data_IF_572653438705
#
_entry.id   IF_572653438705
#
_cell.length_a   1.000
_cell.length_b   1.000
_cell.length_c   1.000
_cell.angle_alpha   90.00
_cell.angle_beta   90.00
_cell.angle_gamma   90.00
#
_symmetry.space_group_name_H-M   'P 1'
#
loop_
_entity.id
_entity.type
_entity.pdbx_description
1 polymer ?
#
# COMPACT_ATOMS: atom_id res chain seq x y z
N UNK A 1 31.04 13.17 39.20
CA UNK A 1 30.59 12.28 38.72
C UNK A 1 29.57 12.01 37.32
N UNK A 2 29.66 11.43 36.34
CA UNK A 2 28.99 12.29 35.02
C UNK A 2 27.60 11.19 34.37
N UNK A 3 27.26 11.66 33.10
CA UNK A 3 25.90 11.69 32.75
C UNK A 3 26.52 10.04 31.80
N UNK A 4 25.28 9.38 31.81
CA UNK A 4 24.95 7.90 31.32
C UNK A 4 23.96 8.52 29.90
N UNK A 5 24.47 9.17 28.46
CA UNK A 5 24.69 8.27 27.18
C UNK A 5 24.27 6.55 26.96
N UNK A 6 23.58 6.87 25.83
CA UNK A 6 23.58 5.71 25.11
C UNK A 6 21.85 4.94 24.64
N UNK A 7 21.47 4.84 24.00
CA UNK A 7 21.75 4.41 22.04
C UNK A 7 20.36 4.33 21.67
N UNK A 8 20.40 5.08 20.08
CA UNK A 8 20.11 3.79 18.69
C UNK A 8 20.51 5.37 18.07
N UNK A 9 20.95 4.89 17.04
CA UNK A 9 21.41 5.11 15.95
C UNK A 9 20.50 4.80 14.50
N UNK A 10 20.00 6.13 14.33
CA UNK A 10 20.94 6.69 13.36
C UNK A 10 21.12 5.79 11.80
N UNK A 11 20.89 6.63 10.70
CA UNK A 11 20.94 5.98 9.05
C UNK A 11 20.20 5.17 8.57
N UNK A 12 19.40 5.65 7.57
CA UNK A 12 19.34 5.13 6.25
C UNK A 12 19.09 6.38 5.10
N UNK A 13 19.81 7.05 4.92
CA UNK A 13 19.11 8.12 3.70
C UNK A 13 20.36 8.49 3.08
N UNK A 14 20.43 8.33 1.72
CA UNK A 14 21.25 8.38 0.16
C UNK A 14 22.13 7.69 0.31
N UNK A 15 22.24 6.95 -0.75
CA UNK A 15 22.93 6.48 -1.65
C UNK A 15 22.79 6.05 -3.60
N UNK A 16 22.10 7.50 -4.03
CA UNK A 16 22.29 7.00 -5.78
C UNK A 16 23.39 7.81 -5.80
N UNK A 17 23.97 6.39 -6.38
CA UNK A 17 25.89 6.71 -7.82
C UNK A 17 26.02 5.61 -7.70
N UNK A 18 25.83 5.64 -9.40
CA UNK A 18 26.09 4.70 -10.41
C UNK A 18 27.41 4.07 -10.52
N UNK A 19 27.30 2.98 -10.71
CA UNK A 19 28.53 2.05 -11.31
C UNK A 19 28.26 0.89 -12.49
N UNK A 20 28.67 1.37 -13.61
CA UNK A 20 28.29 0.66 -15.22
C UNK A 20 29.20 -0.82 -14.90
N UNK A 21 28.27 -1.39 -15.48
CA UNK A 21 28.68 -2.52 -16.89
C UNK A 21 29.83 -3.50 -16.36
N UNK A 22 29.20 -5.00 -15.66
CA UNK A 22 29.62 -6.01 -16.44
C UNK A 22 28.88 -7.08 -16.72
N UNK A 23 28.98 -7.14 -17.73
CA UNK A 23 28.10 -8.30 -18.38
C UNK A 23 28.75 -9.99 -18.46
N UNK A 24 27.47 -10.19 -17.36
CA UNK A 24 26.97 -11.27 -17.06
C UNK A 24 26.34 -12.24 -18.12
N UNK A 25 26.76 -13.05 -19.11
CA UNK A 25 25.93 -14.00 -20.01
C UNK A 25 25.34 -15.39 -19.39
N UNK A 26 23.95 -15.27 -19.11
CA UNK A 26 23.28 -16.12 -18.56
C UNK A 26 22.03 -15.83 -19.18
N UNK A 27 21.02 -17.15 -19.57
CA UNK A 27 19.93 -16.67 -19.78
C UNK A 27 18.81 -15.83 -19.09
N UNK A 28 18.75 -14.44 -19.29
CA UNK A 28 17.77 -13.74 -18.57
C UNK A 28 16.35 -14.33 -19.53
N UNK A 29 15.57 -14.86 -18.60
CA UNK A 29 14.59 -15.32 -18.59
C UNK A 29 13.82 -13.36 -18.72
N UNK A 30 13.22 -12.40 -19.90
CA UNK A 30 13.03 -11.18 -19.67
C UNK A 30 11.32 -11.09 -18.34
N UNK A 31 11.48 -10.73 -17.78
CA UNK A 31 10.61 -10.29 -16.36
C UNK A 31 9.52 -11.15 -16.78
N UNK A 32 8.79 -11.74 -16.14
CA UNK A 32 7.18 -12.43 -16.58
C UNK A 32 6.63 -11.43 -15.65
N UNK A 33 6.42 -10.19 -16.02
CA UNK A 33 5.71 -9.06 -15.99
C UNK A 33 4.13 -9.35 -15.33
N UNK A 34 3.99 -9.93 -15.78
CA UNK A 34 2.19 -10.46 -16.10
C UNK A 34 2.32 -11.99 -14.77
N UNK A 35 2.99 -12.88 -14.93
CA UNK A 35 3.42 -14.16 -14.33
C UNK A 35 3.85 -13.52 -12.98
N UNK A 36 4.78 -13.08 -12.39
CA UNK A 36 4.59 -11.79 -11.16
C UNK A 36 3.31 -11.03 -10.66
N UNK A 37 3.03 -10.51 -11.07
CA UNK A 37 1.65 -9.77 -10.92
C UNK A 37 0.85 -10.79 -10.51
N UNK A 38 0.63 -11.84 -11.14
CA UNK A 38 -0.68 -13.12 -11.00
C UNK A 38 0.02 -13.92 -9.58
N UNK A 39 1.55 -14.00 -9.22
CA UNK A 39 1.68 -14.88 -7.96
C UNK A 39 1.43 -13.78 -6.98
N UNK A 40 1.80 -12.03 -7.24
CA UNK A 40 1.35 -11.30 -6.19
C UNK A 40 -0.19 -11.47 -6.04
N UNK A 41 -1.05 -11.10 -6.98
CA UNK A 41 -2.69 -11.26 -6.77
C UNK A 41 -2.88 -12.36 -6.19
N UNK A 42 -2.35 -13.52 -6.16
CA UNK A 42 -2.62 -15.12 -5.93
C UNK A 42 -2.70 -14.73 -4.11
N UNK A 43 -1.71 -13.82 -4.19
CA UNK A 43 -1.66 -13.90 -1.91
C UNK A 43 -2.89 -13.26 -1.67
N UNK A 44 -3.64 -13.91 -0.73
CA UNK A 44 -4.83 -13.10 -0.06
C UNK A 44 -5.24 -11.65 0.61
N UNK A 45 -3.76 -11.62 1.25
CA UNK A 45 -3.46 -10.11 1.78
C UNK A 45 -3.49 -9.13 0.32
N UNK A 46 -2.71 -9.28 -0.39
CA UNK A 46 -2.87 -8.18 -1.33
C UNK A 46 -3.77 -8.07 -2.05
N UNK A 47 -4.42 -9.30 -2.41
CA UNK A 47 -5.84 -8.72 -2.65
C UNK A 47 -6.87 -8.08 -1.81
N UNK A 48 -6.61 -8.14 -0.86
CA UNK A 48 -7.43 -7.81 0.29
C UNK A 48 -6.94 -6.16 -0.03
N UNK A 49 -6.02 -6.18 0.25
CA UNK A 49 -5.42 -4.65 0.53
C UNK A 49 -5.91 -3.81 -1.17
N UNK A 50 -5.74 -4.42 -1.93
CA UNK A 50 -6.13 -4.03 -3.45
C UNK A 50 -7.51 -3.57 -3.41
N UNK A 51 -8.14 -4.45 -3.25
CA UNK A 51 -9.59 -4.34 -2.61
C UNK A 51 -9.98 -3.03 -2.02
N UNK A 52 -9.42 -2.84 -1.05
CA UNK A 52 -9.70 -1.81 -0.04
C UNK A 52 -9.21 -0.47 -0.99
N UNK A 53 -7.72 -0.44 -1.04
CA UNK A 53 -7.29 0.98 -2.01
C UNK A 53 -7.86 1.27 -3.11
N UNK A 54 -8.53 0.17 -3.55
CA UNK A 54 -9.38 0.53 -4.81
C UNK A 54 -10.88 1.66 -4.89
N UNK A 55 -11.32 1.79 -3.48
CA UNK A 55 -12.02 2.25 -2.87
C UNK A 55 -11.80 3.65 -2.97
N UNK A 56 -11.27 4.06 -1.66
CA UNK A 56 -10.67 5.21 -1.37
C UNK A 56 -9.19 4.86 -0.68
N UNK A 57 -8.17 6.03 -0.88
CA UNK A 57 -6.66 6.28 -0.32
C UNK A 57 -6.80 5.84 1.43
N UNK A 58 -6.05 4.78 1.82
CA UNK A 58 -5.95 4.18 3.55
C UNK A 58 -5.04 4.30 3.76
N UNK A 59 -4.45 4.69 5.48
CA UNK A 59 -3.13 4.74 5.83
C UNK A 59 -2.80 3.04 6.25
N UNK A 60 -1.50 2.72 6.63
CA UNK A 60 -1.12 1.47 6.83
C UNK A 60 -2.09 1.23 8.38
N UNK A 61 -2.65 1.88 9.36
CA UNK A 61 -3.40 1.96 10.84
C UNK A 61 -4.43 1.42 10.36
N UNK A 62 -4.98 2.00 9.16
CA UNK A 62 -6.68 1.65 8.67
C UNK A 62 -6.54 0.49 7.92
N UNK A 63 -5.78 0.15 6.91
CA UNK A 63 -5.91 -1.39 6.32
C UNK A 63 -5.43 -2.69 7.24
N UNK A 64 -4.91 -2.25 8.47
CA UNK A 64 -4.45 -3.25 9.59
C UNK A 64 -5.78 -3.58 10.62
N UNK A 65 -6.11 -2.59 10.50
CA UNK A 65 -7.81 -2.34 11.61
C UNK A 65 -9.04 -3.21 10.34
N UNK A 66 -8.89 -2.62 9.27
CA UNK A 66 -9.65 -3.45 8.07
C UNK A 66 -9.78 -5.01 8.02
N UNK A 67 -8.57 -5.25 7.73
CA UNK A 67 -8.07 -5.99 7.47
C UNK A 67 -7.71 -7.42 8.79
N UNK A 68 -7.76 -7.00 10.08
CA UNK A 68 -7.58 -7.51 10.94
C UNK A 68 -6.53 -8.51 11.39
N UNK A 69 -5.27 -7.33 10.54
CA UNK A 69 -4.10 -8.21 10.43
C UNK A 69 -2.53 -7.33 11.48
N UNK A 70 -1.77 -7.26 11.87
CA UNK A 70 -0.61 -6.77 11.90
C UNK A 70 0.04 -5.79 11.46
N UNK A 71 0.14 -4.43 12.09
CA UNK A 71 0.55 -3.58 10.88
C UNK A 71 1.97 -3.87 10.17
N UNK A 72 2.90 -4.71 11.06
CA UNK A 72 4.15 -5.35 10.07
C UNK A 72 3.54 -6.13 8.68
N UNK A 73 2.56 -6.76 9.05
CA UNK A 73 2.32 -7.65 7.94
C UNK A 73 2.01 -6.95 6.79
N UNK A 74 0.90 -5.90 6.92
CA UNK A 74 0.36 -4.92 6.22
C UNK A 74 1.38 -4.46 5.08
N UNK A 75 2.34 -3.67 5.85
CA UNK A 75 3.48 -2.91 5.55
C UNK A 75 4.86 -3.50 4.63
N UNK A 76 4.76 -4.72 4.88
CA UNK A 76 5.01 -5.99 3.93
C UNK A 76 4.64 -6.03 2.72
N UNK A 77 3.14 -6.29 3.20
CA UNK A 77 2.39 -6.61 1.60
C UNK A 77 2.35 -4.74 0.74
N UNK A 78 2.23 -3.89 1.12
CA UNK A 78 1.99 -3.10 1.02
C UNK A 78 3.36 -2.83 0.26
N UNK A 79 4.69 -3.00 0.61
CA UNK A 79 5.94 -2.91 -0.19
C UNK A 79 6.15 -3.74 -1.15
N UNK A 80 5.24 -4.93 -1.47
CA UNK A 80 5.47 -5.93 -2.69
C UNK A 80 4.53 -4.86 -3.70
N UNK A 81 3.66 -4.36 -3.41
CA UNK A 81 2.62 -3.94 -4.06
C UNK A 81 3.00 -2.86 -5.06
N UNK A 82 3.97 -1.96 -3.99
CA UNK A 82 4.62 -0.59 -4.31
C UNK A 82 6.01 -1.03 -5.63
N UNK A 83 6.45 -2.06 -4.62
CA UNK A 83 8.13 -2.34 -5.69
C UNK A 83 7.15 -3.50 -7.23
N UNK A 84 6.30 -3.53 -7.34
CA UNK A 84 5.47 -3.47 -8.79
C UNK A 84 4.56 -2.70 -9.38
N UNK A 85 4.40 -1.33 -8.64
CA UNK A 85 4.02 -0.26 -9.28
C UNK A 85 2.22 -0.49 -9.01
N UNK A 86 2.15 -1.34 -8.25
CA UNK A 86 1.05 -2.01 -8.62
C UNK A 86 -0.33 -0.78 -7.49
N UNK A 87 0.25 -0.33 -5.91
CA UNK A 87 -0.04 0.96 -5.24
C UNK A 87 1.22 1.99 -5.50
N UNK A 88 0.91 3.55 -5.02
CA UNK A 88 1.45 4.10 -4.76
C UNK A 88 1.08 5.09 -3.49
N UNK A 89 2.14 6.06 -3.51
CA UNK A 89 2.09 6.07 -1.67
C UNK A 89 1.80 8.02 -2.06
N UNK A 90 1.24 8.53 -1.22
CA UNK A 90 1.27 9.82 -1.58
C UNK A 90 1.20 10.22 0.54
N UNK A 91 1.70 11.61 0.65
CA UNK A 91 1.87 11.76 1.76
C UNK A 91 0.30 13.37 2.24
N UNK A 92 -0.07 12.95 3.25
CA UNK A 92 -1.12 14.17 3.47
C UNK A 92 -1.26 14.16 5.01
N UNK A 93 -0.08 15.37 5.61
CA UNK A 93 0.83 15.74 6.81
C UNK A 93 -0.64 15.57 7.89
N UNK A 94 -0.43 14.95 9.05
CA UNK A 94 0.90 13.56 9.13
C UNK A 94 0.95 12.48 8.77
N UNK A 95 -0.24 12.12 7.81
CA UNK A 95 -0.20 10.73 7.22
C UNK A 95 0.48 10.13 5.79
N UNK A 96 0.61 9.14 5.83
CA UNK A 96 1.19 8.55 4.37
C UNK A 96 -0.50 7.81 4.00
N UNK A 97 -0.60 7.81 2.75
CA UNK A 97 -1.76 7.25 1.97
C UNK A 97 -1.27 6.56 0.95
N UNK A 98 -1.70 4.96 0.57
CA UNK A 98 -2.06 4.27 -0.46
C UNK A 98 -2.87 4.22 -1.02
N UNK A 99 -3.19 3.98 -2.69
CA UNK A 99 -4.00 4.18 -3.54
C UNK A 99 -3.51 3.66 -4.79
N UNK A 100 -4.46 3.09 -5.70
CA UNK A 100 -3.93 2.44 -7.21
C UNK A 100 -3.08 3.01 -7.47
N UNK A 101 -1.62 2.67 -8.49
CA UNK A 101 -1.14 3.32 -9.00
C UNK A 101 -1.41 3.50 -10.26
N UNK A 102 -1.16 4.15 -10.84
CA UNK A 102 -1.49 4.23 -12.98
C UNK A 102 -0.94 3.03 -13.29
N UNK A 103 -1.63 2.35 -13.76
CA UNK A 103 -1.12 0.88 -14.46
C UNK A 103 -0.96 0.87 -15.74
N UNK A 104 0.00 0.16 -16.64
CA UNK A 104 0.02 -0.17 -18.22
C UNK A 104 -1.31 -0.72 -18.00
N UNK A 105 -2.02 -0.73 -19.69
CA UNK A 105 -3.25 -0.80 -20.08
C UNK A 105 -3.88 -2.52 -19.75
N UNK A 106 -2.28 -3.60 -20.00
CA UNK A 106 -2.55 -4.77 -19.16
C UNK A 106 -2.45 -5.05 -18.53
N UNK A 107 -1.82 -4.47 -17.60
CA UNK A 107 -1.78 -4.78 -16.07
C UNK A 107 -3.13 -4.34 -14.98
N UNK A 108 -3.47 -2.99 -15.79
CA UNK A 108 -4.87 -2.54 -15.65
C UNK A 108 -5.87 -3.09 -15.65
N UNK A 109 -5.99 -4.10 -16.89
CA UNK A 109 -7.14 -5.12 -16.90
C UNK A 109 -6.93 -6.63 -16.42
N UNK A 110 -6.43 -6.60 -15.74
CA UNK A 110 -5.51 -7.79 -15.11
C UNK A 110 -5.94 -7.39 -13.26
N UNK A 111 -5.66 -6.65 -12.77
CA UNK A 111 -6.06 -5.94 -11.78
C UNK A 111 -7.50 -5.59 -11.62
N UNK A 112 -8.39 -5.00 -12.42
CA UNK A 112 -9.57 -5.32 -12.97
C UNK A 112 -10.30 -6.14 -13.03
N UNK A 113 -9.74 -7.50 -13.73
CA UNK A 113 -10.52 -8.51 -13.51
C UNK A 113 -10.19 -9.00 -12.12
N UNK A 114 -9.42 -9.39 -11.71
CA UNK A 114 -8.90 -9.60 -9.88
C UNK A 114 -9.83 -9.51 -9.42
N UNK A 115 -9.69 -7.65 -9.13
CA UNK A 115 -11.54 -6.63 -8.25
C UNK A 115 -12.40 -7.23 -8.88
N UNK A 116 -12.94 -7.45 -9.72
CA UNK A 116 -14.28 -8.11 -10.31
C UNK A 116 -14.56 -9.30 -10.03
N UNK A 117 -13.43 -10.19 -10.31
CA UNK A 117 -13.68 -11.62 -9.50
C UNK A 117 -14.45 -11.62 -8.23
N UNK A 118 -13.58 -10.57 -7.41
CA UNK A 118 -14.21 -10.92 -5.28
C UNK A 118 -15.04 -9.99 -5.36
N UNK A 119 -15.66 -9.51 -6.57
CA UNK A 119 -16.98 -8.64 -6.18
C UNK A 119 -17.88 -9.75 -5.60
N UNK A 120 -17.95 -10.86 -5.45
CA UNK A 120 -19.06 -11.96 -5.19
C UNK A 120 -18.62 -12.35 -4.12
N UNK A 121 -17.76 -12.32 -3.32
CA UNK A 121 -17.00 -12.42 -2.06
C UNK A 121 -17.81 -11.73 -0.85
N UNK A 122 -18.92 -11.87 -0.06
CA UNK A 122 -19.26 -10.90 1.19
C UNK A 122 -18.31 -10.82 2.08
N UNK A 123 -16.85 -11.54 2.51
CA UNK A 123 -15.36 -11.18 2.84
C UNK A 123 -14.94 -9.94 2.27
N UNK A 124 -14.51 -9.49 0.85
CA UNK A 124 -13.67 -8.44 -0.01
C UNK A 124 -15.20 -7.26 0.16
N UNK A 125 -16.61 -7.49 0.04
CA UNK A 125 -17.29 -6.87 0.04
C UNK A 125 -17.84 -5.85 1.46
N UNK A 126 -16.91 -6.75 2.79
CA UNK A 126 -17.30 -5.84 3.98
C UNK A 126 -15.63 -5.15 4.09
N UNK A 127 -14.39 -6.04 3.83
CA UNK A 127 -13.14 -5.24 3.70
C UNK A 127 -13.46 -3.67 2.79
N UNK A 128 -14.28 -3.87 1.61
CA UNK A 128 -15.05 -2.53 0.85
C UNK A 128 -15.26 -1.51 1.71
N UNK A 129 -16.63 -1.89 2.08
CA UNK A 129 -17.75 -1.02 3.41
C UNK A 129 -16.91 -0.84 4.47
N UNK A 130 -16.02 -1.47 4.90
CA UNK A 130 -14.95 -0.86 5.94
C UNK A 130 -14.35 0.67 5.48
N UNK A 131 -13.36 -0.16 4.21
CA UNK A 131 -13.10 1.19 3.88
C UNK A 131 -13.38 2.62 3.73
N UNK A 132 -14.70 2.40 3.11
CA UNK A 132 -15.40 3.92 2.85
C UNK A 132 -15.89 4.39 4.35
N UNK A 133 -16.11 3.31 5.37
CA UNK A 133 -17.01 3.83 6.86
C UNK A 133 -15.50 4.55 7.48
N UNK A 134 -14.32 3.90 7.48
CA UNK A 134 -13.11 4.84 8.01
C UNK A 134 -12.61 5.88 7.44
N UNK A 135 -12.91 5.98 5.62
CA UNK A 135 -12.49 7.03 4.69
C UNK A 135 -13.66 8.13 5.36
N UNK A 136 -14.46 8.06 5.61
CA UNK A 136 -15.62 9.26 6.52
C UNK A 136 -15.29 9.85 7.23
N UNK A 137 -15.04 8.86 8.65
CA UNK A 137 -14.93 8.84 9.81
C UNK A 137 -13.75 9.79 9.98
N UNK A 138 -12.90 9.55 9.20
CA UNK A 138 -11.70 10.99 8.67
C UNK A 138 -11.93 12.31 8.59
N UNK A 139 -12.52 11.86 7.86
CA UNK A 139 -13.33 13.69 7.24
C UNK A 139 -13.98 14.11 8.29
N UNK A 140 -14.98 13.75 8.69
CA UNK A 140 -16.08 13.94 9.72
C UNK A 140 -14.98 14.82 11.05
N UNK A 141 -13.79 13.32 11.64
CA UNK A 141 -12.75 14.11 12.85
C UNK A 141 -12.33 15.30 12.15
N UNK A 142 -11.60 15.53 10.80
CA UNK A 142 -11.65 16.82 10.25
C UNK A 142 -12.27 18.18 9.94
N UNK A 143 -13.50 17.77 9.88
CA UNK A 143 -14.27 18.95 10.05
C UNK A 143 -15.09 19.27 11.10
N UNK A 144 -14.98 18.31 12.28
CA UNK A 144 -15.56 19.11 13.93
C UNK A 144 -14.83 19.92 14.25
N UNK A 145 -12.72 20.13 14.40
CA UNK A 145 -12.70 20.99 14.96
C UNK A 145 -12.74 22.54 14.38
N UNK A 146 -12.94 22.44 12.67
CA UNK A 146 -13.42 24.39 12.13
C UNK A 146 -15.16 24.16 12.29
N UNK A 147 -15.86 23.69 12.50
CA UNK A 147 -17.14 24.19 13.70
C UNK A 147 -17.13 24.79 14.79
N UNK A 148 -16.05 24.33 15.77
CA UNK A 148 -16.42 24.70 17.19
C UNK A 148 -15.51 26.05 17.25
N UNK A 149 -14.78 26.84 16.08
CA UNK A 149 -14.11 27.63 16.02
C UNK A 149 -14.69 29.15 15.64
N UNK A 150 -16.20 28.75 15.33
CA UNK A 150 -16.73 29.25 13.92
C UNK A 150 -18.41 30.34 15.76
N UNK A 151 -18.05 30.08 16.55
CA UNK A 151 -19.07 30.66 17.70
C UNK A 151 -18.18 31.23 18.67
#
# INVERSE_FOLDING_TARGET
>A
MPRQKGYFHRHHARSLARRGDAAAKGDRVRPRLVGDLLATLNEPTHLRILNSVSRVPLSVPDLAAILELPEPIVSAAIETLQNLRIVRAFTVVPHVLYTLAPLAAHHERLACAALDAVRGDPAAQRDRAAARARSRARLDTRARPALMDAT
#
